data_IF_484258002455
#
_entry.id   IF_484258002455
#
_cell.length_a   1.000
_cell.length_b   1.000
_cell.length_c   1.000
_cell.angle_alpha   90.00
_cell.angle_beta   90.00
_cell.angle_gamma   90.00
#
_symmetry.space_group_name_H-M   'P 1'
#
loop_
_entity.id
_entity.type
_entity.pdbx_description
1 polymer ?
#
# COMPACT_ATOMS: atom_id res chain seq x y z
N UNK A 1 -35.72 -10.17 7.04
CA UNK A 1 -34.83 -8.98 6.27
C UNK A 1 -33.46 -9.89 6.05
N UNK A 2 -32.98 -10.57 4.84
CA UNK A 2 -31.49 -11.28 5.00
C UNK A 2 -30.46 -10.41 5.11
N UNK A 3 -29.81 -10.40 6.14
CA UNK A 3 -28.27 -10.27 6.83
C UNK A 3 -27.48 -10.67 5.74
N UNK A 4 -27.33 -11.78 4.43
CA UNK A 4 -26.68 -12.66 4.34
C UNK A 4 -25.94 -11.93 2.89
N UNK A 5 -26.12 -11.13 2.56
CA UNK A 5 -25.40 -10.69 1.30
C UNK A 5 -24.40 -9.64 1.36
N UNK A 6 -23.99 -9.26 2.60
CA UNK A 6 -22.25 -8.92 2.29
C UNK A 6 -21.39 -9.53 1.36
N UNK A 7 -21.95 -9.57 0.65
CA UNK A 7 -20.39 -10.21 -0.68
C UNK A 7 -19.07 -9.47 -0.07
N UNK A 8 -18.13 -10.85 1.00
CA UNK A 8 -16.90 -10.24 1.10
C UNK A 8 -16.17 -10.30 0.05
N UNK A 9 -15.75 -9.06 -0.60
CA UNK A 9 -14.79 -8.64 -1.13
C UNK A 9 -13.18 -8.82 -0.44
N UNK A 10 -12.93 -9.78 -0.09
CA UNK A 10 -11.17 -9.87 0.71
C UNK A 10 -11.62 -10.82 1.72
N UNK A 11 -10.24 -11.62 1.46
CA UNK A 11 -10.04 -12.95 1.92
C UNK A 11 -9.01 -12.89 3.40
N UNK A 12 -10.78 -12.86 4.35
CA UNK A 12 -10.37 -12.95 6.08
C UNK A 12 -9.21 -13.93 6.16
N UNK A 13 -8.31 -13.44 7.28
CA UNK A 13 -6.83 -14.20 7.56
C UNK A 13 -6.31 -13.47 8.90
N UNK A 14 -5.87 -14.02 9.61
CA UNK A 14 -5.39 -13.95 11.32
C UNK A 14 -4.30 -13.51 10.85
N UNK A 15 -4.29 -12.03 11.95
CA UNK A 15 -3.16 -11.06 12.20
C UNK A 15 -1.53 -11.90 12.31
N UNK A 16 -0.62 -11.51 11.80
CA UNK A 16 0.73 -12.17 12.10
C UNK A 16 1.14 -11.38 13.23
N UNK A 17 2.01 -12.29 14.17
CA UNK A 17 2.00 -11.76 15.85
C UNK A 17 3.13 -10.89 15.93
N UNK A 18 3.82 -10.59 14.49
CA UNK A 18 4.94 -9.48 14.56
C UNK A 18 4.92 -8.56 14.17
N UNK A 19 3.60 -8.41 12.88
CA UNK A 19 3.05 -7.35 12.05
C UNK A 19 3.47 -6.09 12.67
N UNK A 20 3.78 -5.13 12.26
CA UNK A 20 2.54 -3.79 12.54
C UNK A 20 1.46 -3.56 11.71
N UNK A 21 0.98 -3.34 12.90
CA UNK A 21 -0.90 -3.24 12.27
C UNK A 21 -1.29 -1.79 12.24
N UNK A 22 -2.29 -0.97 10.72
CA UNK A 22 -2.75 -0.14 10.31
C UNK A 22 -3.69 0.23 9.94
N UNK A 23 -4.74 0.78 10.59
CA UNK A 23 -5.84 0.86 10.04
C UNK A 23 -6.11 2.18 9.11
N UNK A 24 -6.54 2.01 8.18
CA UNK A 24 -6.38 2.61 6.90
C UNK A 24 -7.64 4.01 6.96
N UNK A 25 -8.60 3.77 7.90
CA UNK A 25 -9.55 5.59 8.71
C UNK A 25 -8.69 5.79 9.21
N UNK A 26 -7.77 5.81 10.35
CA UNK A 26 -6.85 6.83 10.44
C UNK A 26 -5.90 7.64 9.59
N UNK A 27 -5.67 7.07 8.68
CA UNK A 27 -4.94 7.88 7.17
C UNK A 27 -5.62 8.98 6.66
N UNK A 28 -5.48 10.52 7.04
CA UNK A 28 -6.63 11.39 6.59
C UNK A 28 -5.93 11.76 5.59
N UNK A 29 -7.18 12.13 4.69
CA UNK A 29 -6.71 12.11 3.09
C UNK A 29 -6.72 10.84 1.89
N UNK A 30 -6.20 10.04 2.46
CA UNK A 30 -5.98 8.57 2.43
C UNK A 30 -7.11 8.32 0.98
N UNK A 31 -8.02 8.20 1.32
CA UNK A 31 -9.31 7.49 0.92
C UNK A 31 -9.81 8.76 -0.13
N UNK A 32 -9.99 9.91 0.19
CA UNK A 32 -9.84 11.17 -1.29
C UNK A 32 -9.09 10.71 -2.25
N UNK A 33 -7.56 10.53 -1.60
CA UNK A 33 -6.27 10.33 -2.60
C UNK A 33 -7.08 9.22 -3.48
N UNK A 34 -7.20 8.05 -3.11
CA UNK A 34 -7.78 7.04 -3.61
C UNK A 34 -9.11 6.78 -4.40
N UNK A 35 -9.65 7.47 -4.15
CA UNK A 35 -11.48 8.03 -5.24
C UNK A 35 -11.08 8.47 -5.93
N UNK A 36 -9.75 9.12 -6.58
CA UNK A 36 -9.87 9.75 -8.08
C UNK A 36 -9.52 8.64 -9.06
N UNK A 37 -9.71 8.96 -10.26
CA UNK A 37 -8.98 7.92 -11.77
C UNK A 37 -8.13 7.32 -11.33
N UNK A 38 -7.86 5.89 -11.81
CA UNK A 38 -6.32 5.20 -11.48
C UNK A 38 -5.16 5.95 -11.97
N UNK A 39 -5.13 6.75 -13.05
CA UNK A 39 -4.11 7.46 -13.57
C UNK A 39 -3.63 8.62 -12.75
N UNK A 40 -4.83 9.04 -11.86
CA UNK A 40 -4.47 9.88 -10.79
C UNK A 40 -3.75 9.36 -9.49
N UNK A 41 -4.66 8.17 -8.98
CA UNK A 41 -4.34 7.70 -7.81
C UNK A 41 -3.16 7.09 -7.78
N UNK A 42 -2.95 6.09 -8.71
CA UNK A 42 -1.34 5.50 -9.09
C UNK A 42 -0.26 6.17 -9.26
N UNK A 43 -0.48 7.32 -9.78
CA UNK A 43 0.51 8.37 -9.77
C UNK A 43 0.96 8.95 -8.42
N UNK A 44 2.11 8.49 -7.50
CA UNK A 44 2.24 8.93 -6.80
C UNK A 44 2.80 10.13 -6.26
N UNK A 45 3.87 10.96 -7.15
CA UNK A 45 4.21 12.34 -7.18
C UNK A 45 3.62 13.15 -7.96
N UNK A 46 1.84 12.58 -8.18
CA UNK A 46 1.05 13.56 -8.67
C UNK A 46 -0.02 13.83 -7.22
N UNK A 47 -0.06 13.09 -6.06
CA UNK A 47 -0.85 13.34 -4.86
C UNK A 47 -0.83 14.67 -4.25
N UNK A 48 -1.61 15.20 -3.91
CA UNK A 48 -1.39 16.42 -3.22
C UNK A 48 -2.20 16.25 -1.79
N UNK A 49 -2.30 15.22 -1.70
CA UNK A 49 -2.25 15.00 0.13
C UNK A 49 -1.00 14.54 0.40
N UNK A 50 -0.64 15.44 1.36
CA UNK A 50 0.83 15.14 2.15
C UNK A 50 0.62 14.04 3.45
N UNK A 51 -0.23 13.84 3.72
CA UNK A 51 -0.37 13.04 5.06
C UNK A 51 -0.50 11.14 4.40
N UNK A 52 -1.52 11.61 3.56
CA UNK A 52 -1.35 10.38 2.71
C UNK A 52 0.00 9.45 2.04
N UNK A 53 0.78 10.90 1.56
CA UNK A 53 2.25 10.07 0.79
C UNK A 53 3.16 10.05 1.72
N UNK A 54 3.17 10.63 2.97
CA UNK A 54 4.01 10.55 3.84
C UNK A 54 3.50 9.14 4.88
N UNK A 55 2.46 8.66 4.92
CA UNK A 55 1.87 7.37 5.53
C UNK A 55 2.35 6.53 4.26
N UNK A 56 1.84 6.52 2.84
CA UNK A 56 2.69 5.11 2.06
C UNK A 56 3.97 5.19 1.80
N UNK A 57 5.07 6.32 1.86
CA UNK A 57 6.15 6.33 2.00
C UNK A 57 6.86 5.39 3.27
N UNK A 58 6.50 5.93 4.27
CA UNK A 58 6.93 5.30 5.64
C UNK A 58 6.94 4.15 5.74
N UNK A 59 5.30 3.45 5.48
CA UNK A 59 5.47 1.73 5.19
C UNK A 59 5.82 1.24 4.08
N UNK A 60 6.36 1.77 3.01
CA UNK A 60 7.39 1.42 2.26
C UNK A 60 9.01 1.06 2.97
N UNK A 61 9.41 2.20 3.84
CA UNK A 61 10.42 2.26 4.66
C UNK A 61 10.18 1.26 5.26
N UNK A 62 8.99 0.73 6.05
CA UNK A 62 8.96 -0.39 7.24
C UNK A 62 9.59 -1.30 6.61
N UNK A 63 9.25 -1.85 4.84
CA UNK A 63 8.97 -2.99 4.74
C UNK A 63 10.24 -3.34 3.61
N UNK A 64 10.82 -2.13 3.67
CA UNK A 64 12.30 -2.30 3.00
C UNK A 64 13.14 -2.68 3.80
N UNK A 65 12.98 -1.99 5.24
CA UNK A 65 13.59 -2.61 6.51
C UNK A 65 13.77 -3.63 7.09
N UNK A 66 12.88 -4.78 6.23
CA UNK A 66 12.23 -6.06 6.79
C UNK A 66 11.00 -6.09 7.80
N UNK A 67 10.35 -5.24 8.34
CA UNK A 67 9.16 -5.30 8.63
C UNK A 67 8.31 -5.57 7.93
N UNK A 68 7.36 -6.97 8.53
CA UNK A 68 6.12 -7.19 8.35
C UNK A 68 4.78 -6.19 8.40
N UNK A 69 4.01 -5.58 7.49
CA UNK A 69 2.82 -5.29 7.84
C UNK A 69 1.40 -5.40 7.29
N UNK A 70 0.45 -5.10 8.46
CA UNK A 70 -0.47 -6.02 8.17
C UNK A 70 -1.37 -4.20 8.18
N UNK A 71 -2.27 -4.32 7.03
CA UNK A 71 -3.18 -3.37 7.16
C UNK A 71 -4.88 -4.25 6.91
N UNK A 72 -5.75 -3.01 7.51
CA UNK A 72 -6.68 -3.35 7.81
C UNK A 72 -7.77 -1.84 7.35
N UNK A 73 -8.62 -2.58 6.14
CA UNK A 73 -9.36 -1.37 5.51
C UNK A 73 -10.64 -1.64 5.56
N UNK A 74 -11.62 -0.91 5.42
CA UNK A 74 -13.27 -1.03 5.81
C UNK A 74 -14.14 -1.49 5.05
N UNK A 75 -13.58 -2.35 3.83
CA UNK A 75 -14.00 -2.84 2.63
C UNK A 75 -13.69 -4.04 2.74
N UNK A 76 -12.29 -4.66 3.16
CA UNK A 76 -11.89 -6.02 3.04
C UNK A 76 -11.57 -5.48 4.71
N UNK A 77 -11.38 -6.79 5.12
CA UNK A 77 -10.24 -7.78 6.18
C UNK A 77 -9.08 -8.33 6.31
N UNK A 78 -8.71 -7.44 4.84
CA UNK A 78 -7.64 -8.34 4.85
C UNK A 78 -6.23 -8.09 4.53
N UNK A 79 -5.20 -9.22 5.72
CA UNK A 79 -3.77 -8.64 6.32
C UNK A 79 -2.68 -9.03 5.69
N UNK A 80 -2.99 -9.45 4.39
CA UNK A 80 -2.00 -9.46 3.39
C UNK A 80 -2.18 -9.77 2.25
N UNK A 81 -1.37 -9.19 1.28
CA UNK A 81 -1.26 -9.23 -0.11
C UNK A 81 -0.12 -9.55 -0.77
N UNK A 82 0.28 -10.77 -1.85
CA UNK A 82 1.19 -11.05 -2.18
C UNK A 82 1.45 -10.58 -3.44
N UNK A 83 2.25 -10.94 -3.99
CA UNK A 83 2.80 -10.04 -5.72
C UNK A 83 1.88 -10.07 -6.65
N UNK A 84 0.92 -11.36 -6.27
CA UNK A 84 0.14 -11.51 -7.42
C UNK A 84 -1.29 -10.96 -7.47
N UNK A 85 -1.37 -10.65 -5.97
CA UNK A 85 -2.54 -10.09 -5.64
C UNK A 85 -2.35 -8.63 -5.64
N UNK A 86 -1.29 -8.21 -6.32
CA UNK A 86 -1.37 -6.39 -6.65
C UNK A 86 -1.52 -5.99 -8.10
N UNK A 87 -1.75 -6.99 -8.86
CA UNK A 87 -2.46 -7.17 -10.15
C UNK A 87 -4.00 -5.99 -9.95
N UNK A 88 -3.72 -5.24 -9.87
CA UNK A 88 -4.88 -4.19 -10.02
C UNK A 88 -5.02 -3.98 -11.43
N UNK A 89 -6.40 -4.17 -11.16
CA UNK A 89 -7.58 -3.53 -12.30
C UNK A 89 -7.84 -2.24 -12.20
N UNK A 90 -8.09 -1.55 -13.44
CA UNK A 90 -8.50 0.33 -13.49
C UNK A 90 -9.55 0.55 -12.07
N UNK A 91 -10.61 -0.23 -12.30
CA UNK A 91 -11.84 -0.21 -11.39
C UNK A 91 -11.79 -1.17 -9.86
N UNK A 92 -10.67 -1.11 -9.34
CA UNK A 92 -9.98 -1.55 -8.27
C UNK A 92 -10.57 -0.92 -6.90
N UNK A 93 -11.50 -1.44 -6.50
CA UNK A 93 -12.12 -0.54 -4.76
C UNK A 93 -11.99 -0.47 -3.69
N UNK A 94 -11.08 -1.69 -3.41
CA UNK A 94 -10.62 -2.09 -2.19
C UNK A 94 -9.33 -0.80 -2.28
N UNK A 95 -9.34 -0.15 -0.45
CA UNK A 95 -8.34 0.51 -0.32
C UNK A 95 -7.55 -0.24 0.78
N UNK A 96 -7.70 -1.19 1.00
CA UNK A 96 -6.11 -2.43 1.01
C UNK A 96 -5.11 -2.36 0.19
N UNK A 97 -6.08 -2.86 -0.61
CA UNK A 97 -5.33 -2.97 -2.24
C UNK A 97 -4.43 -2.31 -2.70
N UNK A 98 -5.29 -1.15 -2.90
CA UNK A 98 -4.66 0.38 -3.24
C UNK A 98 -3.38 0.54 -2.57
N UNK A 99 -3.67 0.67 -1.35
CA UNK A 99 -2.59 1.04 -0.34
C UNK A 99 -1.34 -0.16 -0.67
N UNK A 100 -1.69 -1.13 -0.32
CA UNK A 100 -0.71 -2.04 -0.72
C UNK A 100 0.31 -2.27 -2.08
N UNK A 101 -0.55 -1.99 -3.00
CA UNK A 101 -0.19 -1.42 -4.34
C UNK A 101 0.87 -0.52 -4.42
N UNK A 102 0.45 0.72 -3.76
CA UNK A 102 1.24 1.80 -4.11
C UNK A 102 2.43 1.65 -2.82
N UNK A 103 2.35 1.16 -1.81
CA UNK A 103 3.55 0.77 -1.09
C UNK A 103 4.78 -0.30 -2.00
N UNK A 104 4.16 -0.99 -2.29
CA UNK A 104 5.18 -1.81 -3.32
C UNK A 104 5.55 -1.01 -4.63
N UNK A 105 5.38 -0.47 -5.22
CA UNK A 105 5.53 0.67 -6.18
C UNK A 105 6.77 1.93 -5.87
N UNK A 106 6.26 2.42 -4.56
CA UNK A 106 7.05 3.48 -3.84
C UNK A 106 8.45 2.30 -3.37
N UNK A 107 8.02 1.13 -2.77
CA UNK A 107 9.26 -0.06 -2.23
C UNK A 107 10.12 0.15 -3.44
N UNK A 108 9.31 -0.57 -4.51
CA UNK A 108 10.38 -0.90 -5.89
C UNK A 108 11.38 0.39 -6.28
N UNK A 109 10.70 1.62 -6.40
CA UNK A 109 11.64 2.88 -6.61
C UNK A 109 12.81 2.97 -5.79
N UNK A 110 12.43 2.65 -4.34
CA UNK A 110 13.59 2.81 -3.11
C UNK A 110 14.46 1.90 -3.28
N UNK A 111 14.11 0.48 -3.75
CA UNK A 111 15.24 -0.34 -4.32
C UNK A 111 15.79 0.04 -5.65
N UNK A 112 15.34 0.37 -6.85
CA UNK A 112 15.74 1.15 -7.86
C UNK A 112 16.88 1.89 -7.67
N UNK A 113 16.87 3.43 -6.40
CA UNK A 113 17.58 3.61 -6.19
C UNK A 113 18.81 3.91 -5.35
N UNK A 114 18.55 2.67 -4.51
CA UNK A 114 19.86 2.43 -4.11
C UNK A 114 20.99 1.71 -5.41
N UNK A 115 20.29 0.55 -5.68
CA UNK A 115 20.86 0.32 -6.69
C UNK A 115 21.55 1.18 -7.75
N UNK A 116 21.12 2.05 -8.39
CA UNK A 116 22.11 3.39 -8.97
C UNK A 116 22.72 4.01 -8.03
N UNK A 117 22.56 4.35 -6.78
CA UNK A 117 23.15 4.81 -6.16
C UNK A 117 24.94 4.29 -6.14
N UNK A 118 24.46 2.87 -5.97
CA UNK A 118 25.43 1.65 -5.55
C UNK A 118 26.32 1.70 -7.07
N UNK A 119 25.92 1.99 -8.08
CA UNK A 119 26.41 1.48 -9.59
C UNK A 119 27.25 2.78 -9.67
N UNK A 120 26.42 3.86 -9.20
CA UNK A 120 26.95 5.24 -9.53
C UNK A 120 28.15 5.55 -8.64
N UNK A 121 28.24 4.70 -7.90
CA UNK A 121 29.45 4.74 -6.99
C UNK A 121 30.63 3.72 -6.83
N UNK A 122 31.47 3.92 -8.38
CA UNK A 122 32.68 4.04 -8.41
C UNK A 122 33.42 5.13 -7.94
N UNK A 123 32.93 5.29 -6.31
CA UNK A 123 33.80 6.30 -5.36
C UNK A 123 34.73 5.95 -4.66
N UNK A 124 35.92 5.61 -5.22
CA UNK A 124 36.71 5.42 -4.33
C UNK A 124 36.80 6.20 -3.15
N UNK A 125 36.81 5.17 -1.87
CA UNK A 125 37.60 6.04 -0.84
C UNK A 125 38.82 4.94 -0.19
#
# INVERSE_FOLDING_TARGET
MNKDNIKIIGRRQISREEALFFNLSEVEGLYDTFDKDFSIWSDFDSWKNINAQQWIFSRAIDVYGGKKIDIKCECCESIYLTKSDLKITPNQKCYGVKSAYMIQKVLEEIILAKVRREHDGIYSA
#
